data_IF_409669078394
#
_entry.id   IF_409669078394
#
_cell.length_a   1.000
_cell.length_b   1.000
_cell.length_c   1.000
_cell.angle_alpha   90.00
_cell.angle_beta   90.00
_cell.angle_gamma   90.00
#
_symmetry.space_group_name_H-M   'P 1'
#
loop_
_entity.id
_entity.type
_entity.pdbx_description
1 polymer ?
#
# COMPACT_ATOMS: atom_id res chain seq x y z
N UNK A 1 24.54 3.22 15.07
CA UNK A 1 24.41 3.03 13.81
C UNK A 1 23.77 1.54 12.98
N UNK A 2 22.34 1.39 13.16
CA UNK A 2 21.85 -0.24 13.01
C UNK A 2 22.01 0.11 11.30
N UNK A 3 23.01 -1.39 11.02
CA UNK A 3 23.30 -1.08 9.25
C UNK A 3 22.69 -2.41 9.03
N UNK A 4 22.57 -1.89 7.69
CA UNK A 4 22.10 -2.95 6.39
C UNK A 4 22.49 -4.55 6.87
N UNK A 5 23.78 -4.51 6.70
CA UNK A 5 24.51 -6.00 7.00
C UNK A 5 24.54 -6.39 8.41
N UNK A 6 23.53 -5.73 9.44
CA UNK A 6 23.31 -5.99 10.98
C UNK A 6 21.67 -6.73 10.51
N UNK A 7 21.25 -6.17 9.81
CA UNK A 7 19.67 -6.49 9.80
C UNK A 7 19.88 -7.93 8.75
N UNK A 8 20.89 -8.11 7.38
CA UNK A 8 20.99 -8.59 6.71
C UNK A 8 21.36 -10.13 7.33
N UNK A 9 21.75 -10.28 8.69
CA UNK A 9 22.72 -11.08 9.44
C UNK A 9 21.77 -11.74 10.28
N UNK A 10 20.30 -11.33 10.68
CA UNK A 10 19.04 -11.98 11.02
C UNK A 10 18.50 -12.67 10.84
N UNK A 11 17.81 -13.79 11.37
CA UNK A 11 16.43 -14.54 11.22
C UNK A 11 15.45 -13.54 11.17
N UNK A 12 14.27 -14.31 10.67
CA UNK A 12 12.81 -12.73 10.42
C UNK A 12 12.19 -12.68 12.02
N UNK A 13 12.29 -13.28 13.11
CA UNK A 13 12.50 -12.86 14.44
C UNK A 13 12.70 -11.83 14.86
N UNK A 14 14.90 -11.84 14.37
CA UNK A 14 15.63 -11.07 14.69
C UNK A 14 14.88 -9.42 13.64
N UNK A 15 14.69 -9.51 12.59
CA UNK A 15 14.16 -8.37 11.61
C UNK A 15 13.54 -7.96 12.29
N UNK A 16 12.49 -8.71 12.59
CA UNK A 16 10.82 -8.19 12.95
C UNK A 16 11.14 -7.13 14.72
N UNK A 17 11.68 -7.95 15.83
CA UNK A 17 12.00 -6.93 16.73
C UNK A 17 13.18 -6.14 16.91
N UNK A 18 13.93 -6.02 15.05
CA UNK A 18 15.11 -4.38 15.19
C UNK A 18 14.13 -3.83 14.80
N UNK A 19 13.39 -3.84 13.92
CA UNK A 19 12.26 -2.76 12.75
C UNK A 19 11.13 -2.22 13.78
N UNK A 20 10.57 -2.88 15.10
CA UNK A 20 9.46 -2.54 15.92
C UNK A 20 10.63 -1.93 16.89
N UNK A 21 11.78 -2.31 17.56
CA UNK A 21 12.36 -1.56 18.60
C UNK A 21 13.33 -0.70 18.16
N UNK A 22 13.27 -0.24 16.85
CA UNK A 22 13.74 1.26 15.98
C UNK A 22 13.95 2.33 16.77
N UNK A 23 15.27 2.61 17.69
CA UNK A 23 15.22 4.02 18.04
C UNK A 23 16.00 5.10 16.86
N UNK A 24 15.84 6.23 17.00
CA UNK A 24 16.53 7.39 15.97
C UNK A 24 16.14 7.32 14.55
N UNK A 25 16.40 7.98 13.74
CA UNK A 25 16.42 8.40 12.72
C UNK A 25 16.83 6.61 11.36
N UNK A 26 16.55 6.53 10.57
CA UNK A 26 17.24 5.48 10.11
C UNK A 26 18.16 6.13 8.77
N UNK A 27 19.32 5.66 8.48
CA UNK A 27 19.69 6.10 6.58
C UNK A 27 18.69 5.75 5.69
N UNK A 28 18.87 6.82 4.32
CA UNK A 28 18.43 6.74 3.33
C UNK A 28 18.79 5.44 3.09
N UNK A 29 19.83 4.87 2.91
CA UNK A 29 20.47 4.04 2.45
C UNK A 29 19.61 2.84 3.26
N UNK A 30 19.14 2.30 4.27
CA UNK A 30 18.72 1.19 4.70
C UNK A 30 16.83 1.49 4.66
N UNK A 31 16.84 2.86 4.38
CA UNK A 31 14.98 3.05 4.13
C UNK A 31 14.95 2.59 2.62
N UNK A 32 15.67 2.60 1.82
CA UNK A 32 15.87 1.99 0.36
C UNK A 32 15.90 0.39 0.47
N UNK A 33 16.73 -0.09 1.16
CA UNK A 33 17.20 -1.53 0.98
C UNK A 33 15.76 -1.88 1.44
N UNK A 34 15.23 -1.67 2.72
CA UNK A 34 13.88 -2.56 3.01
C UNK A 34 12.54 -2.05 1.59
N UNK A 35 12.56 -1.20 1.07
CA UNK A 35 11.79 -0.55 -0.13
C UNK A 35 11.92 -1.99 -0.90
N UNK A 36 12.94 -2.22 -1.30
CA UNK A 36 13.74 -3.54 -1.99
C UNK A 36 13.21 -5.02 -1.46
N UNK A 37 13.12 -4.89 -0.12
CA UNK A 37 13.06 -6.08 0.23
C UNK A 37 11.07 -6.68 0.80
N UNK A 38 10.64 -5.51 0.17
CA UNK A 38 8.78 -5.61 0.14
C UNK A 38 8.93 -6.55 -0.86
N UNK A 39 9.46 -6.41 -1.63
CA UNK A 39 8.87 -7.02 -3.25
C UNK A 39 9.79 -8.47 -3.27
N UNK A 40 10.82 -8.78 -2.37
CA UNK A 40 11.41 -9.91 -2.24
C UNK A 40 10.34 -10.88 -2.31
N UNK A 41 10.71 -12.32 -3.08
CA UNK A 41 10.23 -13.57 -2.89
C UNK A 41 10.30 -14.15 -1.39
N UNK A 42 11.99 -13.79 -1.06
CA UNK A 42 12.65 -14.67 -0.40
C UNK A 42 12.28 -14.11 1.71
N UNK A 43 11.33 -12.44 1.28
CA UNK A 43 11.08 -12.31 2.66
C UNK A 43 9.35 -13.02 3.10
N UNK A 44 9.49 -13.43 4.17
CA UNK A 44 8.55 -13.47 5.06
C UNK A 44 7.08 -12.86 5.21
N UNK A 45 6.29 -12.45 4.97
CA UNK A 45 5.12 -12.21 4.86
C UNK A 45 4.49 -10.79 6.34
N UNK A 46 5.62 -11.90 7.56
CA UNK A 46 5.56 -10.88 8.66
C UNK A 46 6.65 -9.89 8.51
N UNK A 47 7.43 -10.39 8.48
CA UNK A 47 9.01 -9.52 8.04
C UNK A 47 8.15 -8.36 6.99
N UNK A 48 7.38 -8.39 6.07
CA UNK A 48 7.31 -7.56 5.44
C UNK A 48 5.82 -6.60 5.53
N UNK A 49 5.02 -7.06 6.49
CA UNK A 49 4.43 -6.49 7.64
C UNK A 49 4.99 -4.85 8.41
N UNK A 50 5.99 -5.47 9.33
CA UNK A 50 7.03 -4.88 9.64
C UNK A 50 8.06 -3.56 9.15
N UNK A 51 8.76 -4.14 7.40
CA UNK A 51 8.81 -3.23 6.34
C UNK A 51 7.75 -1.98 6.19
N UNK A 52 6.66 -2.21 6.38
CA UNK A 52 5.27 -1.39 5.88
C UNK A 52 5.51 -0.66 6.73
N UNK A 53 4.97 -1.01 8.33
CA UNK A 53 5.04 -0.34 9.59
C UNK A 53 6.08 0.75 9.94
N UNK A 54 7.04 -0.04 9.54
CA UNK A 54 8.39 0.89 9.60
C UNK A 54 8.22 2.28 8.67
N UNK A 55 8.55 1.37 7.39
CA UNK A 55 8.84 2.97 6.15
C UNK A 55 7.11 3.72 6.24
N UNK A 56 5.96 3.12 6.64
CA UNK A 56 4.95 4.00 7.17
C UNK A 56 5.61 5.12 8.51
N UNK A 57 6.07 4.96 9.60
CA UNK A 57 7.00 5.89 9.93
C UNK A 57 7.97 6.88 9.80
N UNK A 58 8.69 6.51 9.02
CA UNK A 58 9.84 7.28 8.44
C UNK A 58 9.79 8.06 7.03
N UNK A 59 8.92 7.41 6.06
CA UNK A 59 8.34 7.62 4.82
C UNK A 59 7.13 8.01 4.80
N UNK A 60 5.92 8.57 5.59
CA UNK A 60 4.95 8.90 5.37
C UNK A 60 4.43 10.40 4.39
N UNK A 61 5.35 10.84 4.54
CA UNK A 61 5.86 11.99 3.71
C UNK A 61 6.33 11.73 1.46
N UNK A 62 6.63 10.38 1.87
CA UNK A 62 7.86 10.41 0.80
C UNK A 62 6.64 9.79 -0.19
N UNK A 63 6.66 10.65 -1.43
CA UNK A 63 5.77 9.32 -2.91
C UNK A 63 5.87 8.39 -3.28
N UNK A 64 7.67 8.42 -3.45
CA UNK A 64 8.21 7.08 -3.79
C UNK A 64 7.87 5.85 -3.45
N UNK A 65 7.69 5.52 -2.19
CA UNK A 65 7.50 4.64 -1.14
C UNK A 65 6.32 4.82 -1.02
N UNK A 66 5.42 5.78 -1.29
CA UNK A 66 3.81 5.49 -1.29
C UNK A 66 3.31 4.63 -2.88
N UNK A 67 3.43 4.89 -3.71
CA UNK A 67 3.14 4.21 -5.28
C UNK A 67 4.27 2.68 -5.35
N UNK A 68 4.81 3.05 -4.97
CA UNK A 68 5.61 1.20 -4.13
C UNK A 68 5.13 0.37 -3.78
N UNK A 69 4.06 1.11 -2.46
CA UNK A 69 3.29 -0.01 -1.49
C UNK A 69 1.92 -0.04 -2.15
N UNK A 70 1.60 1.14 -3.23
CA UNK A 70 0.14 0.86 -3.43
C UNK A 70 0.17 -0.46 -4.92
N UNK A 71 1.58 -0.32 -5.82
CA UNK A 71 2.03 -1.21 -6.48
C UNK A 71 1.73 -2.80 -5.50
N UNK A 72 2.44 -2.89 -4.43
CA UNK A 72 2.53 -4.12 -3.90
C UNK A 72 1.17 -4.43 -3.35
N UNK A 73 0.17 -3.88 -2.96
CA UNK A 73 -1.23 -4.51 -2.58
C UNK A 73 -2.09 -4.85 -4.02
N UNK A 74 -1.91 -4.09 -5.39
CA UNK A 74 -1.77 -4.98 -6.57
C UNK A 74 -1.45 -6.12 -6.80
N UNK A 75 -0.37 -6.07 -6.95
CA UNK A 75 0.84 -7.38 -6.98
C UNK A 75 0.18 -8.61 -5.99
N UNK A 76 0.46 -8.24 -5.00
CA UNK A 76 -0.15 -9.28 -3.92
C UNK A 76 -1.40 -9.55 -3.86
N UNK A 77 -2.73 -8.77 -4.24
CA UNK A 77 -4.14 -9.31 -4.99
C UNK A 77 -3.70 -10.39 -5.60
N UNK A 78 -3.07 -10.39 -7.00
CA UNK A 78 -3.03 -11.13 -7.70
C UNK A 78 -2.61 -12.57 -7.84
N UNK A 79 -1.18 -12.68 -6.50
CA UNK A 79 -1.00 -14.06 -6.02
C UNK A 79 -1.87 -14.26 -4.91
N UNK A 80 -2.64 -13.49 -4.30
CA UNK A 80 -3.76 -13.92 -3.41
C UNK A 80 -3.18 -14.07 -1.32
N UNK A 81 -1.89 -13.02 -1.25
CA UNK A 81 -1.28 -12.85 -0.55
C UNK A 81 -2.40 -11.68 1.03
N UNK A 82 -3.73 -12.58 1.00
CA UNK A 82 -4.84 -11.79 1.63
C UNK A 82 -4.21 -10.99 3.27
N UNK A 83 -2.73 -11.35 3.86
CA UNK A 83 -2.70 -10.60 4.61
C UNK A 83 -1.90 -9.44 4.88
N UNK A 84 -0.37 -10.07 3.79
CA UNK A 84 0.48 -8.60 3.15
C UNK A 84 -0.66 -7.56 2.45
N UNK A 85 -2.09 -7.85 1.94
CA UNK A 85 -2.68 -6.89 1.52
C UNK A 85 -3.43 -6.21 2.08
N UNK A 86 -3.94 -6.85 3.58
CA UNK A 86 -5.10 -6.47 4.70
C UNK A 86 -3.65 -5.46 4.94
N UNK A 87 -2.66 -5.32 5.49
CA UNK A 87 -1.66 -4.91 6.05
C UNK A 87 -1.00 -3.55 5.38
N UNK A 88 -1.17 -3.77 4.48
CA UNK A 88 -0.43 -3.04 3.39
C UNK A 88 -1.51 -1.93 2.96
N UNK A 89 -2.21 -1.71 2.94
CA UNK A 89 -4.06 -1.17 2.88
C UNK A 89 -3.97 -0.12 4.28
N UNK A 90 -3.59 -1.10 5.76
CA UNK A 90 -3.95 -0.24 6.44
C UNK A 90 -2.75 0.54 6.68
N UNK A 91 -1.71 0.62 6.72
CA UNK A 91 -0.37 1.00 6.52
C UNK A 91 -0.44 2.37 5.66
N UNK A 92 -0.87 2.20 4.68
CA UNK A 92 -1.02 3.17 3.48
C UNK A 92 -1.97 4.49 3.94
N UNK A 93 -3.23 3.86 5.34
CA UNK A 93 -3.70 4.95 6.02
C UNK A 93 -2.88 5.84 6.82
N UNK A 94 -1.43 5.06 6.94
CA UNK A 94 -0.34 6.05 8.30
C UNK A 94 -0.01 7.34 6.98
N UNK A 95 0.24 7.15 5.74
CA UNK A 95 1.18 8.00 4.82
C UNK A 95 -0.14 9.35 4.76
N UNK A 96 0.69 10.47 4.42
CA UNK A 96 0.23 11.30 4.23
C UNK A 96 -0.75 11.80 2.78
N UNK A 97 -1.72 10.72 2.48
CA UNK A 97 -2.43 11.02 1.04
C UNK A 97 -2.71 12.00 0.72
N UNK A 98 -2.53 13.08 0.14
CA UNK A 98 -2.89 13.95 -0.47
C UNK A 98 -4.31 13.65 -1.34
N UNK A 99 -4.96 14.38 -1.92
CA UNK A 99 -5.82 14.65 -3.15
C UNK A 99 -4.83 14.02 -4.31
N UNK A 100 -4.57 14.48 -4.82
CA UNK A 100 -3.07 14.21 -5.48
C UNK A 100 -2.88 12.30 -5.73
N UNK A 101 -2.42 11.99 -4.91
CA UNK A 101 -2.26 11.01 -4.14
C UNK A 101 -3.37 10.07 -4.08
N UNK A 102 -4.59 10.34 -4.14
CA UNK A 102 -6.04 9.41 -4.17
C UNK A 102 -6.46 9.33 -5.18
N UNK A 103 -6.24 10.39 -6.17
CA UNK A 103 -7.01 10.49 -7.14
C UNK A 103 -5.77 9.75 -8.62
N UNK A 104 -4.37 9.36 -7.89
CA UNK A 104 -3.43 8.09 -8.71
C UNK A 104 -3.57 6.95 -8.45
N UNK A 105 -3.96 6.76 -6.85
CA UNK A 105 -4.86 5.52 -6.49
C UNK A 105 -5.42 5.31 -7.33
N UNK A 106 -6.68 5.93 -7.02
CA UNK A 106 -7.78 5.15 -7.94
C UNK A 106 -7.97 5.48 -9.25
N UNK A 107 -7.33 5.91 -9.83
CA UNK A 107 -6.94 5.67 -11.98
C UNK A 107 -6.37 4.21 -12.08
N UNK A 108 -5.43 4.03 -10.87
CA UNK A 108 -4.45 2.94 -11.15
C UNK A 108 -5.46 1.75 -10.81
N UNK A 109 -6.21 1.74 -9.82
CA UNK A 109 -6.90 0.69 -8.98
C UNK A 109 -7.86 0.18 -10.48
N UNK A 110 -8.72 1.23 -11.01
CA UNK A 110 -9.88 1.22 -11.82
C UNK A 110 -8.93 0.82 -13.41
N UNK A 111 -7.80 1.64 -13.31
CA UNK A 111 -7.09 0.92 -14.73
C UNK A 111 -6.75 -0.80 -14.24
N UNK A 112 -6.66 -0.92 -13.55
CA UNK A 112 -6.05 -2.83 -13.06
C UNK A 112 -7.74 -3.86 -12.89
N UNK A 113 -8.42 -2.91 -12.74
CA UNK A 113 -10.27 -3.92 -12.32
C UNK A 113 -10.20 -3.64 -13.94
N UNK A 114 -9.80 -2.96 -14.59
CA UNK A 114 -10.41 -2.99 -16.45
C UNK A 114 -9.81 -4.02 -17.04
N UNK A 115 -8.73 -4.75 -16.90
CA UNK A 115 -7.46 -5.09 -16.81
C UNK A 115 -7.86 -6.73 -16.72
N UNK A 116 -8.46 -6.86 -15.21
CA UNK A 116 -8.77 -8.00 -14.48
C UNK A 116 -10.10 -7.38 -13.28
N UNK A 117 -11.08 -8.12 -13.97
CA UNK A 117 -12.67 -8.07 -13.30
C UNK A 117 -12.28 -8.69 -12.32
N UNK A 118 -11.85 -9.62 -11.79
CA UNK A 118 -11.91 -10.17 -10.54
C UNK A 118 -11.15 -8.66 -9.55
N UNK A 119 -10.64 -8.23 -9.20
CA UNK A 119 -10.14 -7.10 -8.47
C UNK A 119 -11.20 -6.02 -8.08
N UNK A 120 -12.61 -6.68 -8.51
CA UNK A 120 -13.45 -5.34 -8.04
C UNK A 120 -13.66 -4.89 -6.60
N UNK A 121 -14.10 -6.24 -5.71
CA UNK A 121 -13.43 -6.01 -4.62
C UNK A 121 -12.57 -5.32 -3.72
N UNK A 122 -11.35 -5.48 -4.58
CA UNK A 122 -9.99 -4.83 -3.81
C UNK A 122 -10.45 -3.40 -3.72
N UNK A 123 -10.63 -2.66 -5.61
CA UNK A 123 -10.91 -1.68 -5.54
C UNK A 123 -12.21 -0.95 -4.76
N UNK A 124 -12.67 -1.57 -4.89
CA UNK A 124 -14.20 -0.70 -3.86
C UNK A 124 -13.38 -0.90 -2.55
N UNK A 125 -13.09 -1.73 -1.96
CA UNK A 125 -12.88 -1.86 -0.64
C UNK A 125 -11.20 -0.63 0.05
N UNK A 126 -10.25 -1.13 -1.19
CA UNK A 126 -9.32 0.25 -0.52
C UNK A 126 -10.05 1.72 -0.86
N UNK A 127 -10.07 1.74 -2.00
CA UNK A 127 -11.05 3.16 -2.14
C UNK A 127 -11.67 3.88 -1.04
N UNK A 128 -12.88 2.96 -0.69
CA UNK A 128 -13.73 2.96 0.84
C UNK A 128 -12.30 3.42 2.11
N UNK A 129 -11.71 2.80 2.33
CA UNK A 129 -10.73 2.45 3.49
C UNK A 129 -10.47 4.01 3.06
N UNK A 130 -9.56 4.68 2.19
CA UNK A 130 -8.62 5.80 2.02
C UNK A 130 -9.64 7.13 1.80
N UNK A 131 -10.97 6.69 2.02
CA UNK A 131 -11.97 8.02 2.09
C UNK A 131 -12.63 8.00 3.62
N UNK A 132 -12.67 7.13 3.91
CA UNK A 132 -12.44 7.44 5.63
C UNK A 132 -11.90 8.33 6.37
N UNK A 133 -10.34 7.97 6.18
CA UNK A 133 -9.40 8.75 6.15
C UNK A 133 -9.20 10.17 5.83
N UNK A 134 -10.06 10.42 4.69
CA UNK A 134 -10.06 12.00 4.36
C UNK A 134 -11.37 12.94 4.59
N UNK A 135 -12.04 12.45 5.80
CA UNK A 135 -13.16 13.58 5.98
C UNK A 135 -12.85 14.44 6.37
N UNK A 136 -11.97 15.18 6.47
CA UNK A 136 -11.48 16.38 7.09
C UNK A 136 -11.52 17.31 6.68
N UNK A 137 -11.89 17.55 5.27
CA UNK A 137 -11.80 18.32 4.27
C UNK A 137 -12.09 18.94 2.80
N UNK A 138 -12.69 17.36 1.94
CA UNK A 138 -12.99 17.93 1.05
C UNK A 138 -13.87 16.68 0.58
N UNK A 139 -15.05 16.51 1.24
CA UNK A 139 -16.05 15.31 0.84
C UNK A 139 -16.31 14.89 -0.71
N UNK A 140 -16.82 16.10 -1.13
CA UNK A 140 -17.47 16.32 -2.68
C UNK A 140 -16.33 15.38 -3.49
N UNK A 141 -15.13 15.67 -3.53
CA UNK A 141 -14.43 15.02 -4.74
C UNK A 141 -13.92 13.30 -4.51
N UNK A 142 -14.39 13.06 -3.21
CA UNK A 142 -14.34 11.42 -2.72
C UNK A 142 -15.94 10.59 -3.40
N UNK A 143 -16.08 11.64 -2.96
CA UNK A 143 -17.61 11.01 -3.70
C UNK A 143 -18.13 10.86 -5.01
N UNK A 144 -17.14 12.12 -5.92
CA UNK A 144 -17.11 11.76 -7.38
C UNK A 144 -16.56 10.68 -7.71
N UNK A 145 -15.41 10.28 -6.65
CA UNK A 145 -14.38 9.34 -7.41
C UNK A 145 -15.12 7.90 -7.22
N UNK A 146 -16.15 7.55 -6.30
CA UNK A 146 -16.98 6.60 -5.77
C UNK A 146 -17.76 6.26 -6.70
N UNK A 147 -18.55 7.51 -7.26
CA UNK A 147 -19.64 7.59 -8.38
C UNK A 147 -19.32 7.29 -9.66
N UNK A 148 -17.91 7.42 -9.97
CA UNK A 148 -17.29 7.07 -11.03
C UNK A 148 -17.27 5.36 -11.12
N UNK A 149 -16.62 4.84 -10.13
CA UNK A 149 -16.50 3.41 -9.79
C UNK A 149 -17.82 2.23 -10.22
N UNK A 150 -18.90 3.39 -9.85
CA UNK A 150 -20.35 2.48 -9.68
C UNK A 150 -20.72 2.82 -11.12
N UNK A 151 -20.28 4.17 -11.80
CA UNK A 151 -20.70 3.76 -13.23
C UNK A 151 -19.66 3.53 -14.26
N UNK A 152 -18.48 3.17 -14.24
CA UNK A 152 -17.51 1.96 -14.64
C UNK A 152 -18.31 0.70 -14.63
N UNK A 153 -18.60 0.48 -12.96
CA UNK A 153 -19.40 -1.12 -12.84
C UNK A 153 -20.78 -1.29 -14.06
N UNK A 154 -21.46 -0.43 -13.81
CA UNK A 154 -22.50 -0.14 -14.58
C UNK A 154 -21.68 -0.62 -16.61
N UNK A 155 -20.98 -0.07 -16.75
CA UNK A 155 -20.71 0.34 -18.26
C UNK A 155 -20.09 -1.08 -18.47
N UNK A 156 -19.11 -1.94 -17.69
CA UNK A 156 -18.93 -3.34 -17.76
C UNK A 156 -19.86 -4.44 -17.40
N UNK A 157 -21.58 -4.30 -16.98
CA UNK A 157 -22.97 -4.81 -16.42
C UNK A 157 -22.70 -4.75 -18.34
N UNK A 158 -22.71 -3.90 -18.72
CA UNK A 158 -23.53 -3.77 -20.31
C UNK A 158 -22.48 -4.18 -21.21
N UNK A 159 -21.11 -4.33 -20.91
CA UNK A 159 -20.10 -5.03 -22.37
C UNK A 159 -19.99 -6.38 -22.39
N UNK A 160 -20.93 -7.02 -20.81
CA UNK A 160 -21.53 -8.49 -20.44
C UNK A 160 -22.06 -9.29 -21.22
N UNK A 161 -22.85 -8.12 -21.52
CA UNK A 161 -24.59 -9.03 -22.18
C UNK A 161 -24.65 -8.36 -23.63
#
# INVERSE_FOLDING_TARGET
>A
MKSIELYKNLGDDGKMDLLDDFSGNPSVEFLNYLEGELFSIDVDEFVKVEILKFLSRFRHDNRETKDKIVKLIVESYLDNEEMTLSIAAQELMSFDLGKDDFRQISDLLLDKEYQNMDMIDLTSSLIRLLCTKNRGGSSDEYFQELEKIDSYREDIKIWKN
#
